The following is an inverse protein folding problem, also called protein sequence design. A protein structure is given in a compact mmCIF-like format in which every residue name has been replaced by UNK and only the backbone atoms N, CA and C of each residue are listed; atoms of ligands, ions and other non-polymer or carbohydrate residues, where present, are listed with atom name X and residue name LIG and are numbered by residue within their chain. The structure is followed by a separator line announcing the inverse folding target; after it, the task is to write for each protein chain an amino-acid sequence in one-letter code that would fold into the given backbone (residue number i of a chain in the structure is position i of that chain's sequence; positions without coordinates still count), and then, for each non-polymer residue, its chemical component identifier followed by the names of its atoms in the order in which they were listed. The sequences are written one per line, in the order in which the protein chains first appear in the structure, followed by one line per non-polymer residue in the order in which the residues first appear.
data_IF_605558433259
#
_entry.id   IF_605558433259
#
_cell.length_a   1.000
_cell.length_b   1.000
_cell.length_c   1.000
_cell.angle_alpha   90.00
_cell.angle_beta   90.00
_cell.angle_gamma   90.00
#
_symmetry.space_group_name_H-M   'P 1'
#
loop_
_entity.id
_entity.type
_entity.pdbx_description
1 polymer ?
#
# COMPACT_ATOMS: atom_id res chain seq x y z
N UNK A 1 -21.76 -0.32 -6.88
CA UNK A 1 -21.19 -0.65 -5.92
C UNK A 1 -20.40 -2.05 -5.68
N UNK A 2 -19.15 -2.58 -6.41
CA UNK A 2 -18.33 -3.50 -6.59
C UNK A 2 -18.30 -4.01 -4.81
N UNK A 3 -19.06 -5.39 -4.63
CA UNK A 3 -18.50 -5.86 -3.55
C UNK A 3 -17.27 -6.66 -3.39
N UNK A 4 -16.61 -6.23 -2.80
CA UNK A 4 -14.34 -6.61 -2.51
C UNK A 4 -14.47 -8.04 -2.33
N UNK A 5 -14.04 -8.76 -3.07
CA UNK A 5 -13.16 -9.70 -2.87
C UNK A 5 -12.71 -10.41 -1.13
N UNK A 6 -12.74 -9.44 -0.34
CA UNK A 6 -12.70 -9.70 0.94
C UNK A 6 -13.89 -10.28 1.43
N UNK A 7 -15.40 -9.47 1.58
CA UNK A 7 -16.02 -9.75 1.45
C UNK A 7 -16.72 -10.96 1.10
N UNK A 8 -16.68 -11.40 0.54
CA UNK A 8 -17.00 -12.07 0.04
C UNK A 8 -16.61 -13.98 0.57
N UNK A 9 -14.75 -13.54 0.78
CA UNK A 9 -13.92 -14.54 1.41
C UNK A 9 -14.74 -14.73 2.73
N UNK A 10 -14.54 -13.82 3.25
CA UNK A 10 -14.61 -13.25 4.95
C UNK A 10 -16.31 -14.16 5.14
N UNK A 11 -17.18 -13.95 4.63
CA UNK A 11 -18.22 -15.02 4.40
C UNK A 11 -18.25 -16.13 4.22
N UNK A 12 -17.77 -16.99 3.46
CA UNK A 12 -17.30 -18.24 3.44
C UNK A 12 -16.30 -18.73 4.20
N UNK A 13 -15.20 -18.21 4.88
CA UNK A 13 -15.03 -18.30 6.43
C UNK A 13 -15.31 -18.64 7.36
N UNK A 14 -16.68 -17.65 7.17
CA UNK A 14 -17.56 -17.77 8.86
C UNK A 14 -19.02 -19.08 8.41
N UNK A 15 -19.12 -18.96 7.25
CA UNK A 15 -19.97 -20.25 6.81
C UNK A 15 -19.23 -21.73 7.29
N UNK A 16 -18.25 -21.68 6.67
CA UNK A 16 -17.28 -22.74 6.87
C UNK A 16 -16.52 -23.18 8.25
N UNK A 17 -16.36 -22.19 8.88
CA UNK A 17 -16.25 -22.05 10.13
C UNK A 17 -17.29 -23.04 11.41
N UNK A 18 -18.69 -21.74 10.99
CA UNK A 18 -19.85 -22.47 11.73
C UNK A 18 -20.35 -23.81 11.32
N UNK A 19 -20.28 -24.09 10.17
CA UNK A 19 -20.70 -25.63 9.41
C UNK A 19 -19.53 -26.90 10.35
N UNK A 20 -18.31 -26.00 10.19
CA UNK A 20 -17.37 -27.50 10.94
C UNK A 20 -17.73 -27.25 12.51
N UNK A 21 -18.25 -26.67 13.09
CA UNK A 21 -18.24 -26.27 14.46
C UNK A 21 -19.69 -27.15 14.72
N UNK A 22 -20.79 -26.93 14.15
CA UNK A 22 -21.52 -27.46 14.21
C UNK A 22 -21.42 -29.08 14.09
N UNK A 23 -20.80 -29.83 12.67
CA UNK A 23 -20.29 -30.96 12.64
C UNK A 23 -19.42 -31.37 13.67
N UNK A 24 -19.11 -31.06 14.26
CA UNK A 24 -17.73 -31.72 15.32
C UNK A 24 -18.50 -31.37 16.70
N UNK A 25 -20.18 -30.87 17.13
CA UNK A 25 -20.64 -31.13 18.05
C UNK A 25 -20.13 -29.81 19.12
N UNK A 26 -19.51 -28.83 18.97
CA UNK A 26 -18.69 -27.70 19.73
C UNK A 26 -20.47 -27.49 20.45
N UNK A 27 -20.26 -26.89 22.07
CA UNK A 27 -21.61 -26.39 22.36
C UNK A 27 -21.92 -25.26 22.13
N UNK A 28 -20.81 -24.40 21.27
CA UNK A 28 -21.34 -22.84 21.22
C UNK A 28 -20.42 -22.54 19.68
N UNK A 29 -21.02 -22.74 18.73
CA UNK A 29 -19.79 -22.52 17.33
C UNK A 29 -20.15 -21.25 17.09
N UNK A 30 -20.61 -19.89 17.39
CA UNK A 30 -20.47 -18.75 17.24
C UNK A 30 -19.61 -18.35 17.11
N UNK A 31 -18.37 -18.82 18.41
CA UNK A 31 -17.33 -18.55 18.93
C UNK A 31 -16.25 -18.79 17.42
N UNK A 32 -16.40 -19.86 16.76
CA UNK A 32 -15.91 -20.16 15.62
C UNK A 32 -15.85 -19.46 14.94
N UNK A 33 -17.11 -18.97 14.45
CA UNK A 33 -17.58 -17.64 13.46
C UNK A 33 -16.80 -16.39 14.18
N UNK A 34 -17.20 -15.65 15.22
CA UNK A 34 -16.36 -14.75 15.38
C UNK A 34 -14.69 -14.66 15.42
N UNK A 35 -14.16 -16.09 15.88
CA UNK A 35 -12.65 -16.06 15.53
C UNK A 35 -12.52 -16.34 14.22
N UNK A 36 -13.23 -16.60 13.08
CA UNK A 36 -13.33 -16.62 11.47
C UNK A 36 -13.14 -15.24 10.98
N UNK A 37 -13.84 -14.33 11.92
CA UNK A 37 -13.39 -12.85 11.49
C UNK A 37 -12.74 -12.35 12.22
N UNK A 38 -12.09 -12.31 12.58
CA UNK A 38 -11.05 -11.52 13.40
C UNK A 38 -9.07 -12.26 13.18
N UNK A 39 -9.82 -13.65 12.55
CA UNK A 39 -8.89 -13.93 11.47
C UNK A 39 -8.31 -13.63 10.57
N UNK A 40 -9.41 -13.23 9.55
CA UNK A 40 -9.39 -12.75 7.99
C UNK A 40 -8.77 -12.29 7.85
N UNK A 41 -7.17 -12.45 7.35
CA UNK A 41 -6.32 -11.30 6.56
C UNK A 41 -5.97 -11.05 5.21
N UNK A 42 -5.46 -9.84 4.88
CA UNK A 42 -5.50 -9.46 3.18
C UNK A 42 -4.83 -10.22 2.91
N UNK A 43 -3.82 -10.73 2.81
CA UNK A 43 -2.69 -11.68 2.55
C UNK A 43 -2.72 -13.15 3.17
N UNK A 44 -2.25 -14.04 2.43
CA UNK A 44 -1.59 -15.35 3.16
C UNK A 44 -0.96 -15.37 4.21
N UNK A 45 0.48 -14.25 3.88
CA UNK A 45 1.68 -14.31 4.95
C UNK A 45 0.78 -13.86 5.96
N UNK A 46 -0.10 -12.76 5.78
CA UNK A 46 -0.18 -11.91 7.53
C UNK A 46 -1.31 -13.01 7.92
N UNK A 47 -1.90 -13.90 7.07
CA UNK A 47 -2.90 -15.28 7.54
C UNK A 47 -1.74 -15.95 8.44
N UNK A 48 -1.07 -16.31 7.99
CA UNK A 48 -0.41 -17.57 8.48
C UNK A 48 0.79 -16.92 10.38
N UNK A 49 0.89 -15.42 9.70
CA UNK A 49 1.49 -15.04 11.44
C UNK A 49 0.20 -14.76 12.10
N UNK A 50 -0.80 -14.22 11.80
CA UNK A 50 -1.99 -14.33 12.72
C UNK A 50 -2.34 -15.53 13.30
N UNK A 51 -2.26 -16.37 12.36
CA UNK A 51 -2.92 -18.06 12.88
C UNK A 51 -1.59 -17.69 14.31
N UNK A 52 -0.49 -17.99 14.17
CA UNK A 52 0.69 -18.36 15.25
C UNK A 52 0.42 -17.83 16.03
N UNK A 53 0.43 -16.19 15.86
CA UNK A 53 -0.18 -15.26 17.15
C UNK A 53 -1.29 -15.22 17.64
N UNK A 54 -2.40 -15.49 17.48
CA UNK A 54 -3.92 -16.12 17.74
C UNK A 54 -3.77 -17.84 18.56
N UNK A 55 -2.83 -18.05 18.46
CA UNK A 55 -3.04 -19.61 19.21
C UNK A 55 -1.61 -19.28 20.33
N UNK A 56 -0.79 -18.13 19.93
CA UNK A 56 0.05 -17.31 21.70
C UNK A 56 -1.03 -17.12 22.29
N UNK A 57 -1.59 -16.10 21.65
CA UNK A 57 -2.33 -14.91 22.94
C UNK A 57 -3.77 -15.66 23.18
N UNK A 58 -4.37 -16.93 22.57
CA UNK A 58 -5.65 -17.79 23.38
C UNK A 58 -4.51 -18.47 24.13
N UNK A 59 -3.83 -19.30 23.95
CA UNK A 59 -3.21 -19.91 25.64
C UNK A 59 -3.12 -19.23 26.66
N UNK A 60 -2.49 -17.72 26.19
CA UNK A 60 -2.21 -16.75 27.39
C UNK A 60 -3.25 -16.55 28.12
N UNK A 61 -4.54 -16.35 27.68
CA UNK A 61 -6.04 -16.03 27.66
C UNK A 61 -6.28 -16.89 28.50
N UNK A 62 -6.36 -18.20 28.11
CA UNK A 62 -6.94 -19.26 28.76
C UNK A 62 -5.73 -19.58 30.27
N UNK A 63 -4.73 -19.92 30.11
CA UNK A 63 -4.08 -19.98 31.12
C UNK A 63 -4.12 -18.97 32.03
N UNK A 64 -4.01 -17.68 31.66
CA UNK A 64 -4.38 -16.76 32.54
C UNK A 64 -6.06 -16.49 33.61
N UNK A 65 -6.74 -17.17 32.71
CA UNK A 65 -7.90 -17.12 32.84
C UNK A 65 -8.37 -17.85 33.94
N UNK A 66 -7.91 -19.16 33.75
CA UNK A 66 -8.04 -20.55 34.45
C UNK A 66 -7.49 -20.40 36.01
N UNK A 67 -6.00 -19.87 35.94
CA UNK A 67 -5.39 -19.23 36.99
C UNK A 67 -5.98 -18.30 38.04
N UNK A 68 -6.73 -17.18 37.58
CA UNK A 68 -7.66 -15.92 37.88
C UNK A 68 -9.04 -16.60 38.56
N UNK A 69 -9.52 -17.68 37.95
CA UNK A 69 -10.69 -18.60 38.66
C UNK A 69 -10.06 -19.47 40.03
N UNK A 70 -9.00 -20.38 39.66
CA UNK A 70 -8.19 -20.80 40.83
C UNK A 70 -8.60 -19.84 42.35
N UNK A 71 -7.78 -18.64 41.74
CA UNK A 71 -7.46 -17.79 42.74
C UNK A 71 -8.57 -17.02 43.32
N UNK A 72 -9.28 -16.39 43.00
CA UNK A 72 -9.88 -15.21 43.07
C UNK A 72 -11.56 -15.68 42.89
N UNK A 73 -11.91 -16.34 41.74
CA UNK A 73 -13.30 -16.74 41.46
C UNK A 73 -13.71 -16.04 40.44
N UNK A 74 -15.37 -16.12 40.20
CA UNK A 74 -15.86 -15.49 39.40
C UNK A 74 -16.32 -14.21 39.10
N UNK A 75 -15.42 -13.24 39.73
CA UNK A 75 -15.76 -11.85 40.74
C UNK A 75 -15.83 -11.30 39.34
N UNK A 76 -16.70 -10.14 38.46
CA UNK A 76 -16.47 -9.07 37.65
C UNK A 76 -15.18 -8.41 37.67
N UNK A 77 -14.85 -7.94 38.85
CA UNK A 77 -13.22 -6.99 39.29
C UNK A 77 -12.15 -8.00 38.96
N UNK A 78 -12.24 -9.19 39.26
CA UNK A 78 -11.32 -10.28 38.90
C UNK A 78 -10.76 -10.23 37.05
N UNK A 79 -12.29 -10.40 36.12
CA UNK A 79 -12.22 -10.54 35.19
C UNK A 79 -11.48 -9.47 34.08
N UNK A 80 -11.80 -7.81 35.00
CA UNK A 80 -11.38 -6.97 34.66
C UNK A 80 -9.47 -6.57 34.64
N UNK A 81 -9.12 -7.36 36.06
CA UNK A 81 -7.91 -6.89 36.55
C UNK A 81 -7.29 -7.96 35.60
N UNK A 82 -7.47 -9.35 35.13
CA UNK A 82 -6.92 -10.39 34.67
C UNK A 82 -7.16 -10.17 33.10
N UNK A 83 -7.85 -9.22 32.46
CA UNK A 83 -8.18 -8.84 31.15
C UNK A 83 -6.70 -7.76 30.98
N UNK A 84 -6.85 -6.81 31.98
CA UNK A 84 -5.60 -5.93 32.28
C UNK A 84 -4.30 -6.48 31.73
N UNK A 85 -4.14 -7.40 32.73
CA UNK A 85 -2.89 -8.34 32.90
C UNK A 85 -2.33 -8.96 31.45
N UNK A 86 -3.49 -9.57 30.86
CA UNK A 86 -3.57 -10.16 29.48
C UNK A 86 -2.96 -9.27 28.60
N UNK A 87 -3.80 -8.46 28.61
CA UNK A 87 -3.34 -6.78 27.38
C UNK A 87 -2.03 -6.79 27.57
N UNK A 88 -1.62 -6.53 28.97
CA UNK A 88 0.04 -5.91 29.34
C UNK A 88 0.74 -6.81 28.65
N UNK A 89 0.69 -7.97 29.22
CA UNK A 89 1.55 -8.97 28.50
C UNK A 89 1.37 -9.73 26.97
N UNK A 90 0.51 -9.65 25.90
CA UNK A 90 -0.36 -9.43 24.76
C UNK A 90 0.52 -8.33 23.73
N UNK A 91 0.73 -6.86 24.45
CA UNK A 91 1.87 -5.80 24.37
C UNK A 91 2.98 -6.17 24.29
N UNK A 92 3.26 -6.59 25.50
CA UNK A 92 5.15 -7.32 25.40
C UNK A 92 5.34 -8.02 24.92
N UNK A 93 4.86 -9.11 23.92
CA UNK A 93 4.91 -9.50 23.26
C UNK A 93 4.78 -9.81 21.84
N UNK A 94 4.48 -8.11 21.62
CA UNK A 94 4.16 -7.89 20.22
C UNK A 94 3.02 -8.35 19.86
N UNK A 95 1.70 -9.10 19.91
CA UNK A 95 0.35 -10.10 19.69
C UNK A 95 -0.49 -8.43 19.74
N UNK A 96 -0.68 -7.42 19.82
CA UNK A 96 -1.61 -6.55 19.48
C UNK A 96 -2.83 -6.71 18.49
N UNK A 97 -2.61 -7.36 16.99
CA UNK A 97 -3.52 -7.71 16.78
C UNK A 97 -4.22 -8.67 16.83
N UNK A 98 -4.10 -9.54 17.74
CA UNK A 98 -4.75 -10.80 18.74
C UNK A 98 -5.65 -10.62 20.35
N UNK A 99 -5.36 -9.42 20.67
CA UNK A 99 -5.85 -9.03 21.82
C UNK A 99 -7.21 -9.18 21.95
N UNK A 100 -7.97 -8.75 21.08
CA UNK A 100 -9.35 -8.74 20.86
C UNK A 100 -9.97 -10.06 21.27
N UNK A 101 -9.54 -11.27 20.42
CA UNK A 101 -9.99 -12.30 20.47
C UNK A 101 -9.25 -13.30 22.11
N UNK A 102 -8.33 -12.56 22.46
CA UNK A 102 -7.66 -13.31 23.60
C UNK A 102 -8.53 -12.57 24.78
N UNK A 103 -9.20 -11.67 24.34
CA UNK A 103 -10.15 -10.79 25.67
C UNK A 103 -11.45 -12.03 25.90
N UNK A 104 -11.66 -11.73 24.32
CA UNK A 104 -13.47 -12.57 24.31
C UNK A 104 -12.59 -14.01 24.85
N UNK A 105 -11.59 -14.94 25.27
CA UNK A 105 -11.54 -15.87 25.89
C UNK A 105 -11.34 -15.76 27.50
N UNK A 106 -10.61 -14.73 27.80
CA UNK A 106 -10.48 -14.60 29.02
C UNK A 106 -11.83 -14.54 29.58
N UNK A 107 -12.88 -13.05 29.16
CA UNK A 107 -14.07 -13.43 29.49
C UNK A 107 -15.35 -14.74 29.07
N UNK A 108 -15.50 -15.12 28.12
CA UNK A 108 -15.99 -16.66 28.28
C UNK A 108 -15.35 -17.76 29.00
N UNK A 109 -14.32 -17.81 29.05
CA UNK A 109 -14.01 -18.58 30.40
C UNK A 109 -14.02 -18.29 32.27
N UNK A 110 -14.00 -17.11 32.17
CA UNK A 110 -14.27 -16.63 33.70
C UNK A 110 -15.42 -16.42 34.05
N UNK A 111 -16.57 -16.41 33.04
CA UNK A 111 -18.15 -16.29 33.47
C UNK A 111 -18.40 -17.67 33.33
N UNK A 112 -17.87 -18.70 32.62
CA UNK A 112 -18.71 -19.96 33.16
C UNK A 112 -18.21 -20.45 34.76
N UNK A 113 -19.79 -20.73 35.28
CA UNK A 113 -19.61 -20.80 36.43
C UNK A 113 -19.78 -21.80 37.52
N UNK A 114 -20.01 -23.23 36.09
CA UNK A 114 -19.73 -24.56 36.39
C UNK A 114 -18.62 -25.68 36.88
N UNK A 115 -18.65 -26.55 37.16
CA UNK A 115 -17.82 -27.24 38.00
C UNK A 115 -15.98 -27.91 36.55
N UNK A 116 -16.61 -27.86 35.78
CA UNK A 116 -15.89 -28.68 34.82
C UNK A 116 -15.10 -27.51 33.80
N UNK A 117 -14.80 -26.47 34.39
CA UNK A 117 -14.31 -25.31 33.56
C UNK A 117 -13.46 -25.06 33.02
N UNK A 118 -12.36 -26.40 33.05
CA UNK A 118 -11.24 -26.52 32.73
C UNK A 118 -11.32 -27.23 31.45
N UNK A 119 -12.28 -28.03 31.12
CA UNK A 119 -12.69 -28.71 30.08
C UNK A 119 -14.01 -27.76 29.20
N UNK A 120 -14.66 -26.53 29.14
CA UNK A 120 -14.99 -25.72 29.07
C UNK A 120 -13.83 -24.55 28.69
N UNK A 121 -12.20 -24.55 28.97
CA UNK A 121 -11.43 -23.58 28.51
C UNK A 121 -10.67 -24.24 26.81
N UNK A 122 -10.90 -26.04 27.69
CA UNK A 122 -10.55 -26.96 26.32
C UNK A 122 -11.20 -26.52 24.82
N UNK A 123 -12.22 -26.76 25.15
CA UNK A 123 -13.26 -26.95 24.41
C UNK A 123 -13.44 -25.31 23.51
N UNK A 124 -13.46 -24.48 24.20
CA UNK A 124 -13.48 -22.79 23.63
C UNK A 124 -12.09 -22.47 22.79
N UNK A 125 -10.81 -23.13 23.32
CA UNK A 125 -9.62 -22.86 22.89
C UNK A 125 -9.96 -24.17 21.60
N UNK A 126 -10.59 -24.88 21.11
CA UNK A 126 -10.65 -25.64 20.19
C UNK A 126 -11.25 -24.92 18.86
N UNK A 127 -12.61 -24.36 19.35
CA UNK A 127 -13.52 -23.96 18.92
C UNK A 127 -12.99 -22.32 18.33
N UNK A 128 -12.48 -21.74 18.79
CA UNK A 128 -11.68 -20.21 18.47
C UNK A 128 -10.50 -20.61 17.45
N UNK A 129 -9.73 -21.81 17.14
CA UNK A 129 -8.80 -22.33 16.88
C UNK A 129 -9.13 -23.02 15.35
N UNK A 130 -10.53 -23.66 15.41
CA UNK A 130 -11.23 -24.08 14.31
C UNK A 130 -11.67 -22.66 13.51
N UNK A 131 -12.04 -21.64 13.93
CA UNK A 131 -12.38 -20.47 13.42
C UNK A 131 -11.21 -20.15 12.48
N UNK A 132 -9.98 -19.83 13.25
CA UNK A 132 -8.58 -19.45 12.81
C UNK A 132 -8.23 -20.23 11.39
N UNK A 133 -8.27 -21.28 11.76
CA UNK A 133 -7.93 -22.29 10.51
C UNK A 133 -9.03 -22.27 9.30
N UNK A 134 -9.99 -22.10 9.54
CA UNK A 134 -11.16 -22.25 8.56
C UNK A 134 -11.01 -20.57 7.66
N UNK A 135 -10.64 -19.69 8.31
CA UNK A 135 -10.54 -18.33 7.85
C UNK A 135 -8.91 -18.56 7.51
N UNK A 136 -7.91 -19.32 7.91
CA UNK A 136 -6.15 -19.56 6.77
C UNK A 136 -7.10 -20.06 5.57
N UNK A 137 -7.40 -21.63 5.96
CA UNK A 137 -7.67 -22.50 4.69
C UNK A 137 -8.39 -21.20 3.59
N UNK A 138 -9.72 -21.07 3.61
CA UNK A 138 -10.07 -19.80 2.87
C UNK A 138 -9.44 -18.80 2.16
N UNK A 139 -8.46 -18.41 2.96
CA UNK A 139 -7.74 -17.46 2.81
C UNK A 139 -6.59 -17.99 1.64
N UNK A 140 -6.14 -19.59 1.63
CA UNK A 140 -4.97 -19.75 1.02
C UNK A 140 -5.86 -20.53 -0.39
N UNK A 141 -7.08 -20.77 -0.63
CA UNK A 141 -7.98 -21.29 -1.55
C UNK A 141 -8.60 -20.36 -2.52
N UNK A 142 -8.88 -19.26 -1.46
CA UNK A 142 -8.78 -17.96 -2.38
C UNK A 142 -7.80 -16.96 -2.82
N UNK A 143 -6.99 -17.53 -3.82
CA UNK A 143 -5.91 -16.52 -4.34
C UNK A 143 -5.92 -15.23 -4.37
N UNK A 144 -4.80 -14.45 -3.54
CA UNK A 144 -5.05 -12.99 -3.51
C UNK A 144 -5.07 -12.37 -4.78
N UNK A 145 -5.77 -11.38 -4.57
CA UNK A 145 -6.06 -10.47 -6.17
C UNK A 145 -4.28 -10.02 -6.66
N UNK A 146 -4.51 -10.11 -7.98
CA UNK A 146 -3.58 -9.88 -9.05
C UNK A 146 -2.92 -8.27 -8.37
N UNK A 147 -2.19 -7.24 -7.36
CA UNK A 147 -1.87 -6.72 -6.30
C UNK A 147 -0.69 -5.78 -7.77
N UNK A 148 0.12 -7.04 -8.07
CA UNK A 148 1.44 -5.92 -9.31
C UNK A 148 0.35 -5.43 -10.02
N UNK A 149 -0.32 -5.94 -10.79
CA UNK A 149 -1.33 -5.32 -12.13
C UNK A 149 -2.34 -4.34 -11.39
N UNK A 150 -3.18 -4.40 -10.24
CA UNK A 150 -3.37 -3.21 -9.78
C UNK A 150 -2.54 -2.44 -9.73
N UNK A 151 -1.47 -2.38 -8.91
CA UNK A 151 -0.46 -1.63 -8.59
C UNK A 151 -0.23 -0.49 -9.54
N UNK A 152 0.18 -1.32 -10.79
CA UNK A 152 0.86 -0.87 -12.05
C UNK A 152 0.18 0.35 -12.34
N UNK A 153 -1.43 -0.57 -12.96
CA UNK A 153 -2.63 0.58 -13.12
C UNK A 153 -2.92 1.87 -12.61
N UNK A 154 -3.04 1.46 -11.16
CA UNK A 154 -2.93 2.50 -9.87
C UNK A 154 -1.69 3.85 -10.11
N UNK A 155 -0.80 3.25 -10.59
CA UNK A 155 0.74 4.18 -10.30
C UNK A 155 0.45 4.75 -12.43
N UNK A 156 -0.02 4.13 -13.03
CA UNK A 156 -0.22 4.80 -14.42
C UNK A 156 -0.91 5.95 -14.02
N UNK A 157 -2.08 5.28 -13.75
CA UNK A 157 -3.62 6.57 -13.76
C UNK A 157 -3.02 7.92 -12.88
N UNK A 158 -2.80 7.46 -11.89
CA UNK A 158 -2.10 8.98 -11.32
C UNK A 158 -1.20 9.57 -11.87
N UNK A 159 -0.21 9.00 -12.75
CA UNK A 159 0.61 9.82 -13.10
C UNK A 159 -0.17 10.34 -14.46
N UNK A 160 -0.82 9.85 -14.82
CA UNK A 160 -1.54 10.62 -16.16
C UNK A 160 -2.12 11.46 -15.76
N UNK A 161 -3.04 11.60 -14.63
CA UNK A 161 -3.64 12.47 -13.78
C UNK A 161 -2.74 13.58 -13.61
N UNK A 162 -1.95 13.31 -13.38
CA UNK A 162 -0.50 14.33 -12.81
C UNK A 162 -0.34 15.46 -13.85
N UNK A 163 0.52 14.40 -14.93
CA UNK A 163 1.05 15.08 -16.09
C UNK A 163 -0.12 15.88 -16.79
N UNK A 164 -1.77 15.33 -17.26
CA UNK A 164 -2.77 16.39 -17.52
C UNK A 164 -2.23 17.80 -16.95
N UNK A 165 -2.80 17.47 -15.22
CA UNK A 165 -2.79 18.76 -14.73
C UNK A 165 -1.62 19.75 -14.61
N UNK A 166 -0.28 18.85 -14.88
CA UNK A 166 0.43 20.02 -15.23
C UNK A 166 0.42 20.87 -16.61
N UNK A 167 0.53 20.08 -17.44
CA UNK A 167 0.16 20.38 -19.02
C UNK A 167 -1.42 21.89 -19.04
N UNK A 168 -2.17 21.72 -18.51
CA UNK A 168 -3.23 22.42 -18.47
C UNK A 168 -2.65 23.75 -17.53
N UNK A 169 -2.09 23.40 -16.41
CA UNK A 169 -1.72 24.77 -15.81
C UNK A 169 -0.66 25.55 -16.09
N UNK A 170 0.44 25.04 -16.80
CA UNK A 170 1.40 25.50 -17.91
C UNK A 170 0.62 26.22 -18.72
N UNK A 171 -0.62 26.06 -19.47
CA UNK A 171 -1.02 26.97 -20.30
C UNK A 171 -2.45 27.72 -19.99
N UNK A 172 -1.93 27.81 -18.19
CA UNK A 172 -3.17 29.08 -18.17
C UNK A 172 -4.40 28.57 -18.24
N UNK A 173 -5.07 27.04 -18.49
CA UNK A 173 -6.60 26.86 -19.19
C UNK A 173 -6.86 26.00 -17.99
N UNK A 174 -6.87 26.12 -16.75
CA UNK A 174 -7.74 25.53 -15.20
C UNK A 174 -7.83 26.73 -14.29
N UNK A 175 -8.93 26.72 -13.95
CA UNK A 175 -9.67 27.68 -12.98
C UNK A 175 -8.74 27.16 -11.39
N UNK A 176 -8.72 28.49 -11.05
CA UNK A 176 -7.77 28.02 -10.12
C UNK A 176 -8.03 27.47 -8.36
N UNK A 177 -9.67 27.55 -8.32
CA UNK A 177 -10.27 26.84 -7.21
C UNK A 177 -10.39 25.28 -7.63
N UNK A 178 -10.62 24.94 -8.88
CA UNK A 178 -10.93 23.42 -9.20
C UNK A 178 -9.56 22.65 -9.49
N UNK A 179 -8.41 23.33 -9.78
CA UNK A 179 -7.08 22.60 -9.15
C UNK A 179 -6.85 22.58 -7.65
N UNK A 180 -6.78 23.25 -7.41
CA UNK A 180 -6.47 22.85 -5.64
C UNK A 180 -7.39 21.69 -4.83
N UNK A 181 -8.97 21.47 -5.06
CA UNK A 181 -9.43 20.49 -5.07
C UNK A 181 -8.78 18.82 -5.67
N UNK A 182 -8.61 19.36 -6.76
CA UNK A 182 -8.35 18.28 -7.50
C UNK A 182 -6.83 17.43 -7.45
N UNK A 183 -5.72 18.68 -6.76
CA UNK A 183 -4.24 18.50 -5.94
C UNK A 183 -4.73 17.87 -4.87
N UNK A 184 -5.43 18.25 -4.04
CA UNK A 184 -6.27 17.21 -2.60
C UNK A 184 -6.44 15.94 -2.32
N UNK A 185 -7.20 15.60 -4.07
CA UNK A 185 -7.52 14.23 -4.12
C UNK A 185 -6.46 13.03 -5.08
N UNK A 186 -5.62 14.15 -5.61
CA UNK A 186 -4.54 13.09 -6.06
C UNK A 186 -3.66 12.60 -4.53
N UNK A 187 -3.29 13.89 -4.04
CA UNK A 187 -2.32 13.12 -2.56
C UNK A 187 -3.51 12.40 -1.94
N UNK A 188 -4.51 11.88 -2.14
CA UNK A 188 -5.13 10.97 -1.40
C UNK A 188 -5.23 10.17 -1.98
N UNK A 189 -4.80 10.04 -3.46
CA UNK A 189 -4.52 8.57 -4.19
C UNK A 189 -3.42 8.36 -4.20
N UNK A 190 -2.10 9.04 -3.83
CA UNK A 190 -0.82 8.72 -3.46
C UNK A 190 -1.02 8.11 -2.57
N UNK A 191 -1.07 8.41 -1.27
CA UNK A 191 -1.79 7.87 0.01
C UNK A 191 -2.01 6.47 -0.40
N UNK A 192 -2.98 6.06 -0.81
CA UNK A 192 -3.57 4.58 -1.28
C UNK A 192 -2.72 3.84 -2.19
N UNK A 193 -2.06 4.75 -2.91
CA UNK A 193 -0.94 3.60 -4.14
C UNK A 193 -0.06 3.40 -2.86
N UNK A 194 0.74 3.78 -1.83
CA UNK A 194 1.79 3.78 -1.07
C UNK A 194 1.35 2.38 -0.38
N UNK A 195 -0.10 2.33 0.43
CA UNK A 195 -0.71 1.11 1.06
C UNK A 195 -0.90 0.19 -0.13
N UNK A 196 -1.11 0.09 -1.39
CA UNK A 196 -1.15 -0.57 -2.27
C UNK A 196 -0.03 -1.67 -2.53
N UNK A 197 1.18 -0.28 -2.65
CA UNK A 197 2.95 -1.16 -1.97
C UNK A 197 2.91 -1.96 -1.04
N UNK A 198 2.49 -1.72 -0.34
CA UNK A 198 2.62 -2.10 0.92
C UNK A 198 2.29 -3.65 0.56
N UNK A 199 0.98 -3.95 0.36
CA UNK A 199 -0.05 -5.39 0.03
C UNK A 199 1.15 -5.87 -0.74
N UNK A 200 1.63 -5.39 -1.90
CA UNK A 200 2.38 -6.10 -3.15
C UNK A 200 3.99 -6.59 -2.43
N UNK A 201 4.19 -5.43 -1.67
CA UNK A 201 5.49 -5.96 -0.92
C UNK A 201 5.68 -7.37 0.26
N UNK A 202 4.33 -7.03 0.82
CA UNK A 202 4.38 -8.11 1.99
C UNK A 202 3.79 -9.32 1.32
N UNK A 203 2.95 -9.60 -0.25
CA UNK A 203 2.54 -11.10 -0.10
C UNK A 203 4.02 -11.61 -0.85
N UNK A 204 4.26 -13.02 0.15
CA UNK A 204 5.50 -13.89 -0.37
C UNK A 204 5.19 -14.94 -1.38
N UNK A 205 5.79 -15.29 -2.58
CA UNK A 205 5.31 -16.02 -3.24
C UNK A 205 6.57 -17.20 -2.72
N UNK A 206 5.97 -18.55 -2.34
CA UNK A 206 6.48 -19.74 -2.07
C UNK A 206 7.74 -20.53 -2.92
N UNK A 207 7.65 -19.79 -4.48
CA UNK A 207 8.69 -20.58 -4.94
C UNK A 207 10.19 -19.57 -5.16
N UNK A 208 10.92 -19.96 -4.20
CA UNK A 208 11.85 -19.60 -4.09
C UNK A 208 12.43 -18.87 -5.43
N UNK A 209 12.43 -19.62 -6.77
CA UNK A 209 12.80 -19.02 -8.02
C UNK A 209 12.54 -17.59 -8.61
N UNK A 210 11.97 -17.11 -8.06
CA UNK A 210 11.37 -15.95 -8.51
C UNK A 210 11.73 -14.40 -7.89
N UNK A 211 12.22 -14.83 -6.66
CA UNK A 211 12.62 -13.80 -5.32
C UNK A 211 13.59 -12.67 -5.93
N UNK A 212 14.57 -12.61 -6.73
CA UNK A 212 15.38 -11.57 -7.53
C UNK A 212 14.42 -11.03 -8.18
N UNK A 213 14.29 -11.20 -9.20
CA UNK A 213 12.94 -10.66 -10.39
C UNK A 213 11.92 -9.95 -9.47
N UNK A 214 11.08 -10.42 -8.47
CA UNK A 214 10.53 -8.93 -7.83
C UNK A 214 10.95 -8.03 -6.98
N UNK A 215 12.12 -8.65 -6.34
CA UNK A 215 13.13 -7.95 -5.77
C UNK A 215 13.58 -6.30 -6.99
N UNK A 216 13.84 -6.65 -7.76
CA UNK A 216 13.79 -5.61 -9.05
C UNK A 216 12.53 -4.88 -8.99
N UNK A 217 11.81 -5.69 -9.26
CA UNK A 217 10.27 -5.20 -9.42
C UNK A 217 9.90 -4.25 -8.38
N UNK A 218 9.72 -4.66 -7.35
CA UNK A 218 9.59 -3.91 -5.76
C UNK A 218 10.41 -2.58 -5.84
N UNK A 219 11.59 -1.97 -6.48
CA UNK A 219 12.51 -1.60 -6.49
C UNK A 219 12.21 -0.28 -7.53
N UNK A 220 11.26 -1.17 -8.91
CA UNK A 220 10.85 0.00 -10.14
C UNK A 220 9.64 0.32 -9.78
N UNK A 221 8.60 -0.31 -8.69
CA UNK A 221 7.33 -0.10 -8.66
C UNK A 221 7.66 1.41 -7.54
N UNK A 222 8.62 0.72 -6.42
CA UNK A 222 9.00 2.38 -5.68
C UNK A 222 10.04 3.30 -6.31
N UNK A 223 10.36 3.35 -7.40
CA UNK A 223 10.31 4.33 -7.79
C UNK A 223 9.86 5.14 -9.10
N UNK A 224 9.13 4.45 -9.60
CA UNK A 224 7.74 5.02 -10.06
C UNK A 224 6.91 5.87 -9.33
N UNK A 225 6.45 4.89 -8.17
CA UNK A 225 5.86 5.88 -6.96
C UNK A 225 6.25 7.43 -6.89
N UNK A 226 7.76 7.36 -6.28
CA UNK A 226 8.77 8.55 -6.82
C UNK A 226 8.87 9.41 -7.41
N UNK A 227 8.99 9.10 -8.32
CA UNK A 227 8.54 10.14 -9.87
C UNK A 227 7.66 10.62 -9.61
N UNK A 228 6.20 9.77 -9.52
CA UNK A 228 4.78 10.29 -9.64
C UNK A 228 5.19 11.29 -8.23
N UNK A 229 5.44 10.99 -7.48
CA UNK A 229 5.30 12.14 -6.13
C UNK A 229 6.48 13.31 -6.45
N UNK A 230 7.05 13.05 -7.02
CA UNK A 230 8.05 14.37 -7.76
C UNK A 230 7.06 15.46 -8.51
N UNK A 231 6.36 14.69 -9.54
CA UNK A 231 5.71 15.13 -10.62
C UNK A 231 4.56 15.80 -9.99
N UNK A 232 4.01 15.34 -8.86
CA UNK A 232 2.51 15.76 -8.31
C UNK A 232 3.29 17.05 -6.97
N UNK A 233 4.58 16.83 -6.89
CA UNK A 233 5.31 18.44 -5.88
C UNK A 233 5.32 19.36 -6.95
N UNK A 234 5.77 19.34 -8.00
CA UNK A 234 6.02 20.06 -8.96
C UNK A 234 4.51 20.68 -9.46
N UNK A 235 3.89 19.92 -9.74
CA UNK A 235 2.26 20.62 -9.98
C UNK A 235 1.89 21.44 -8.75
N UNK A 236 1.87 21.30 -7.68
CA UNK A 236 1.67 21.86 -6.15
C UNK A 236 2.05 23.24 -6.14
N UNK A 237 3.65 23.37 -6.83
CA UNK A 237 4.63 24.56 -6.77
C UNK A 237 4.13 25.11 -7.74
N UNK A 238 4.00 24.88 -8.61
CA UNK A 238 3.43 25.61 -9.88
C UNK A 238 2.16 26.23 -9.92
N UNK A 239 0.89 25.12 -8.96
CA UNK A 239 -0.15 26.06 -9.13
C UNK A 239 -0.28 27.25 -7.69
N UNK A 240 1.29 27.25 -6.76
CA UNK A 240 1.07 28.43 -6.07
C UNK A 240 1.47 29.06 -6.57
N UNK A 241 2.83 29.38 -7.73
CA UNK A 241 3.53 29.79 -8.02
C UNK A 241 2.53 30.53 -9.21
N UNK A 242 1.49 30.41 -9.42
CA UNK A 242 0.68 30.79 -11.47
C UNK A 242 1.10 32.02 -11.62
N UNK A 243 0.31 32.75 -10.39
CA UNK A 243 0.25 34.03 -10.40
C UNK A 243 1.44 35.23 -10.77
N UNK A 244 2.80 34.54 -10.06
CA UNK A 244 3.91 35.09 -10.15
C UNK A 244 4.83 34.84 -11.36
N UNK A 245 4.66 33.24 -12.17
CA UNK A 245 5.17 32.84 -13.65
C UNK A 245 4.42 33.54 -14.63
N UNK A 246 3.39 34.03 -14.60
CA UNK A 246 2.59 34.58 -15.16
C UNK A 246 3.25 36.03 -15.75
N UNK A 247 3.44 36.95 -14.43
CA UNK A 247 4.64 38.31 -14.55
C UNK A 247 5.93 38.12 -15.05
N UNK A 248 6.38 36.75 -15.25
CA UNK A 248 8.23 36.79 -15.84
C UNK A 248 7.71 37.34 -16.83
N UNK A 249 9.27 37.04 -17.43
CA UNK A 249 9.56 37.68 -19.04
C UNK A 249 8.99 36.02 -19.64
N UNK A 250 8.49 36.36 -20.99
CA UNK A 250 8.30 35.63 -22.13
C UNK A 250 9.11 34.43 -22.10
N UNK A 251 10.51 34.59 -22.29
CA UNK A 251 11.79 33.69 -22.78
C UNK A 251 11.59 32.70 -21.61
N UNK A 252 11.31 33.43 -19.95
CA UNK A 252 11.33 32.67 -19.42
C UNK A 252 10.40 31.35 -19.07
N UNK A 253 9.44 31.79 -19.42
CA UNK A 253 8.01 31.17 -19.33
C UNK A 253 7.92 30.09 -20.47
N UNK A 254 8.70 30.30 -21.50
CA UNK A 254 8.61 29.05 -22.66
C UNK A 254 9.53 28.50 -22.15
N UNK A 255 10.85 28.93 -21.37
CA UNK A 255 11.62 27.94 -21.06
C UNK A 255 11.27 26.86 -20.01
N UNK A 256 10.69 27.30 -19.13
CA UNK A 256 9.91 26.94 -17.77
C UNK A 256 9.00 26.08 -18.58
N UNK A 257 8.13 26.71 -19.64
CA UNK A 257 7.12 25.19 -20.19
C UNK A 257 7.69 24.06 -20.85
N UNK A 258 8.92 24.52 -21.80
CA UNK A 258 9.59 23.43 -22.69
C UNK A 258 10.26 22.38 -22.21
N UNK A 259 10.85 23.05 -20.89
CA UNK A 259 11.56 21.63 -19.65
C UNK A 259 10.22 21.04 -19.37
N UNK A 260 9.25 21.74 -19.01
CA UNK A 260 8.56 20.71 -18.08
C UNK A 260 7.74 19.60 -19.12
N UNK A 261 7.26 20.29 -20.51
CA UNK A 261 6.93 19.40 -21.61
C UNK A 261 7.93 18.50 -22.04
N UNK A 262 9.28 18.49 -22.20
CA UNK A 262 9.93 17.47 -22.20
C UNK A 262 10.02 16.34 -21.25
N UNK A 263 9.89 16.88 -19.83
CA UNK A 263 9.92 15.84 -18.78
C UNK A 263 8.40 14.93 -18.50
N UNK A 264 7.39 16.05 -18.74
CA UNK A 264 6.23 15.25 -18.85
C UNK A 264 6.31 14.29 -20.05
N UNK A 265 6.43 14.35 -21.19
CA UNK A 265 6.91 13.41 -22.03
C UNK A 265 7.85 11.93 -22.13
N UNK A 266 9.00 12.61 -21.65
CA UNK A 266 9.71 11.64 -20.91
C UNK A 266 9.38 10.62 -20.11
N UNK A 267 8.41 11.10 -19.25
CA UNK A 267 8.08 10.50 -18.20
C UNK A 267 6.83 9.21 -18.90
N UNK A 268 5.91 9.92 -19.23
CA UNK A 268 5.08 8.89 -20.51
C UNK A 268 5.79 7.49 -21.17
N UNK A 269 6.89 8.35 -21.50
CA UNK A 269 7.73 7.14 -22.53
C UNK A 269 8.65 6.00 -21.46
N UNK A 270 8.85 6.42 -20.54
CA UNK A 270 9.53 5.28 -19.44
C UNK A 270 8.41 4.39 -19.22
N UNK A 271 7.24 5.19 -18.73
CA UNK A 271 6.06 4.27 -18.67
C UNK A 271 5.82 3.00 -19.61
N UNK A 272 6.03 3.48 -20.94
CA UNK A 272 5.61 2.97 -22.30
C UNK A 272 6.69 1.82 -22.57
N UNK A 273 8.00 2.42 -22.12
CA UNK A 273 9.05 1.40 -22.31
C UNK A 273 9.09 -0.09 -21.46
N UNK A 274 8.08 0.46 -20.13
CA UNK A 274 8.21 -0.33 -19.25
C UNK A 274 7.68 -1.50 -19.43
N UNK A 275 6.39 -1.43 -20.04
CA UNK A 275 5.64 -2.78 -21.05
C UNK A 275 6.09 -3.09 -22.13
N UNK A 276 7.25 -2.89 -22.37
CA UNK A 276 7.51 -3.26 -24.08
C UNK A 276 6.60 -2.86 -25.13
N UNK A 277 5.69 -1.27 -25.17
CA UNK A 277 5.40 -0.72 -26.15
C UNK A 277 6.06 0.58 -26.75
N UNK A 278 7.09 0.91 -26.33
CA UNK A 278 8.03 1.79 -26.62
C UNK A 278 9.58 1.14 -27.00
N UNK A 279 9.80 1.57 -28.23
CA UNK A 279 11.25 0.67 -29.14
C UNK A 279 12.34 2.15 -28.46
N UNK A 280 13.41 1.39 -28.27
CA UNK A 280 14.92 2.18 -27.50
C UNK A 280 14.71 2.97 -28.68
N UNK A 281 14.50 4.44 -28.36
CA UNK A 281 15.23 5.79 -29.00
C UNK A 281 16.31 5.79 -28.11
N UNK A 282 17.21 6.23 -29.16
CA UNK A 282 19.03 6.31 -29.03
C UNK A 282 19.07 7.14 -27.82
N UNK A 283 19.51 6.44 -26.49
CA UNK A 283 19.70 6.68 -25.29
C UNK A 283 20.34 8.56 -25.46
N UNK A 284 21.42 8.75 -26.73
CA UNK A 284 22.00 9.46 -26.93
C UNK A 284 21.47 10.85 -27.23
N UNK A 285 20.21 10.75 -27.87
CA UNK A 285 19.26 11.71 -28.47
C UNK A 285 18.09 12.42 -26.84
N UNK A 286 17.76 10.98 -26.28
CA UNK A 286 16.47 11.48 -25.64
C UNK A 286 18.04 11.96 -24.30
N UNK A 287 19.15 11.73 -23.78
CA UNK A 287 20.12 12.49 -22.66
C UNK A 287 20.57 13.63 -23.34
N UNK A 288 20.84 13.93 -24.15
CA UNK A 288 21.67 15.30 -24.93
C UNK A 288 20.54 16.03 -24.49
N UNK A 289 19.12 15.80 -25.01
CA UNK A 289 18.16 16.57 -25.06
C UNK A 289 17.73 16.96 -23.41
N UNK A 290 18.04 15.58 -22.59
CA UNK A 290 17.37 16.27 -21.48
C UNK A 290 18.61 17.14 -21.08
N UNK A 291 19.83 17.11 -21.05
CA UNK A 291 21.00 17.86 -20.42
C UNK A 291 20.95 19.36 -20.98
N UNK A 292 20.66 19.81 -22.63
CA UNK A 292 20.30 21.04 -22.84
C UNK A 292 18.76 21.51 -22.18
N UNK A 293 17.65 20.56 -22.30
CA UNK A 293 16.95 21.90 -21.57
C UNK A 293 17.17 22.06 -20.18
N UNK A 294 17.32 21.20 -19.38
CA UNK A 294 17.92 21.41 -17.92
C UNK A 294 18.98 22.77 -18.25
N UNK A 295 20.22 22.54 -19.17
CA UNK A 295 21.06 24.02 -18.79
C UNK A 295 20.61 24.91 -19.13
N UNK A 296 19.74 25.27 -19.91
CA UNK A 296 18.81 26.28 -20.49
C UNK A 296 17.81 26.72 -19.35
N UNK A 297 17.36 25.90 -18.80
CA UNK A 297 16.74 26.41 -17.22
C UNK A 297 17.25 27.02 -16.66
N UNK A 298 18.46 26.57 -16.10
CA UNK A 298 19.25 27.39 -15.07
C UNK A 298 20.01 28.22 -15.42
N UNK A 299 20.41 28.66 -17.09
CA UNK A 299 21.06 29.75 -17.46
C UNK A 299 19.58 30.79 -17.31
N UNK A 300 18.84 30.62 -17.94
CA UNK A 300 17.69 31.11 -17.85
C UNK A 300 17.53 32.25 -16.38
N UNK A 301 17.33 31.02 -15.16
CA UNK A 301 17.26 31.44 -13.98
C UNK A 301 18.17 32.09 -13.43
N UNK A 302 19.52 32.21 -13.85
CA UNK A 302 20.28 32.71 -13.15
C UNK A 302 20.80 34.72 -14.09
N UNK A 303 20.20 34.01 -15.03
CA UNK A 303 20.08 35.86 -16.19
C UNK A 303 19.01 36.29 -15.43
N UNK A 304 17.90 36.03 -14.90
CA UNK A 304 16.59 36.67 -14.37
C UNK A 304 17.53 37.15 -13.09
N UNK A 305 17.77 36.11 -12.22
CA UNK A 305 18.03 36.52 -10.69
C UNK A 305 19.17 37.33 -10.23
N UNK A 306 19.81 37.58 -11.13
CA UNK A 306 20.54 39.14 -11.00
C UNK A 306 20.17 40.15 -10.71
N UNK A 307 18.85 40.13 -11.70
CA UNK A 307 17.74 41.69 -11.70
C UNK A 307 17.07 41.16 -10.23
N UNK A 308 16.76 40.71 -9.66
CA UNK A 308 16.49 40.67 -8.01
C UNK A 308 16.04 39.57 -7.01
N UNK A 309 15.89 39.87 -6.15
CA UNK A 309 15.86 38.54 -4.96
C UNK A 309 14.81 37.96 -5.04
N UNK A 310 14.22 37.03 -6.01
CA UNK A 310 13.00 35.85 -5.86
C UNK A 310 13.55 34.74 -5.72
N UNK A 311 13.37 34.52 -4.20
CA UNK A 311 13.69 33.01 -3.54
C UNK A 311 12.57 32.55 -4.41
N UNK A 312 11.56 32.26 -4.44
CA UNK A 312 10.45 31.75 -4.69
C UNK A 312 10.44 30.79 -5.78
N UNK A 313 11.35 31.56 -6.97
CA UNK A 313 11.62 30.90 -8.17
C UNK A 313 12.49 29.24 -8.19
N UNK A 314 13.84 29.61 -6.93
CA UNK A 314 14.33 28.27 -6.58
C UNK A 314 13.64 27.55 -6.36
N UNK A 315 12.99 27.67 -5.15
CA UNK A 315 12.01 26.32 -5.07
C UNK A 315 10.81 25.84 -6.55
N UNK A 316 10.88 26.21 -7.47
CA UNK A 316 10.46 25.91 -8.36
C UNK A 316 11.33 25.18 -9.27
N UNK A 317 12.18 25.35 -9.61
CA UNK A 317 13.22 25.02 -10.24
C UNK A 317 13.62 23.82 -9.87
N UNK A 318 14.25 23.94 -8.34
CA UNK A 318 14.46 22.80 -7.34
C UNK A 318 13.80 21.55 -7.84
N UNK A 319 11.93 22.11 -7.65
CA UNK A 319 11.82 20.86 -8.18
C UNK A 319 11.22 20.14 -9.57
N UNK A 320 11.65 20.84 -10.25
CA UNK A 320 11.63 20.68 -11.75
C UNK A 320 13.02 19.82 -11.86
N UNK A 321 14.06 20.17 -11.26
CA UNK A 321 15.27 19.51 -11.50
C UNK A 321 15.00 18.18 -11.03
N UNK A 322 14.55 18.19 -9.57
CA UNK A 322 14.53 17.34 -8.66
C UNK A 322 13.72 16.02 -9.29
N UNK A 323 12.15 16.56 -9.86
CA UNK A 323 12.02 15.68 -10.78
C UNK A 323 12.55 15.08 -11.97
N UNK A 324 13.17 16.32 -12.91
CA UNK A 324 14.14 15.16 -14.10
C UNK A 324 14.86 13.79 -13.33
N UNK A 325 15.73 14.30 -12.21
CA UNK A 325 16.67 13.65 -11.67
C UNK A 325 16.12 11.79 -10.98
N UNK A 326 14.61 12.27 -10.77
CA UNK A 326 13.98 10.76 -10.54
C UNK A 326 13.61 9.73 -11.68
N UNK A 327 12.86 10.46 -12.96
CA UNK A 327 12.57 10.01 -13.96
C UNK A 327 14.50 9.31 -14.72
N UNK A 328 15.42 9.90 -14.85
CA UNK A 328 16.67 9.56 -15.07
C UNK A 328 16.71 8.14 -14.40
N UNK A 329 16.44 8.07 -13.31
CA UNK A 329 17.06 7.16 -12.02
C UNK A 329 16.42 6.26 -12.35
N UNK A 330 15.14 6.43 -12.37
CA UNK A 330 13.88 5.26 -13.23
C UNK A 330 13.91 4.84 -14.77
N UNK A 331 14.45 5.11 -15.74
CA UNK A 331 15.05 4.57 -16.72
C UNK A 331 16.25 3.75 -16.43
N UNK A 332 17.40 4.24 -15.86
CA UNK A 332 18.28 3.23 -15.63
C UNK A 332 18.23 2.20 -14.96
N UNK A 333 16.98 2.22 -14.36
CA UNK A 333 16.56 1.00 -13.34
C UNK A 333 15.85 0.16 -14.60
N UNK A 334 14.91 0.91 -15.25
CA UNK A 334 14.30 -0.20 -16.13
C UNK A 334 15.23 -0.58 -17.25
N UNK A 335 16.10 0.22 -17.53
CA UNK A 335 17.42 -0.27 -18.99
C UNK A 335 17.90 -1.96 -17.85
N UNK A 336 18.19 -1.45 -16.73
CA UNK A 336 18.73 -2.55 -16.02
C UNK A 336 18.09 -3.73 -16.27
N UNK A 337 16.85 -3.92 -15.87
CA UNK A 337 15.32 -4.59 -15.29
C UNK A 337 15.61 -5.23 -16.93
N UNK A 338 15.52 -4.85 -18.10
CA UNK A 338 14.83 -4.90 -19.90
C UNK A 338 16.45 -5.89 -20.08
N UNK A 339 17.72 -5.63 -19.73
CA UNK A 339 18.76 -6.05 -20.28
C UNK A 339 19.19 -7.69 -19.62
N UNK A 340 18.34 -7.59 -18.17
CA UNK A 340 18.47 -9.20 -18.20
C UNK A 340 17.20 -9.91 -18.26
N UNK A 341 15.83 -9.35 -18.59
CA UNK A 341 14.83 -10.12 -18.79
C UNK A 341 14.48 -10.24 -20.39
N UNK A 342 14.62 -10.14 -21.21
CA UNK A 342 14.75 -10.78 -21.97
C UNK A 342 13.52 -11.57 -22.85
N UNK A 343 13.74 -12.69 -22.27
CA UNK A 343 13.16 -13.67 -23.04
C UNK A 343 11.43 -13.97 -22.12
N UNK A 344 10.91 -12.89 -21.69
CA UNK A 344 9.61 -13.19 -20.67
C UNK A 344 8.55 -12.16 -21.12
N UNK A 345 8.47 -11.72 -22.09
CA UNK A 345 7.79 -10.84 -22.90
C UNK A 345 6.11 -11.02 -22.90
N UNK A 346 5.35 -11.24 -21.72
CA UNK A 346 4.22 -11.01 -22.03
C UNK A 346 4.11 -10.45 -20.38
N UNK A 347 4.50 -9.10 -19.31
CA UNK A 347 3.40 -8.44 -18.80
C UNK A 347 2.33 -8.62 -18.93
N UNK A 348 1.47 -10.04 -18.42
CA UNK A 348 -0.24 -10.08 -18.29
C UNK A 348 -0.89 -8.46 -17.92
N UNK A 349 -0.14 -7.46 -17.85
CA UNK A 349 -0.63 -6.19 -17.48
C UNK A 349 -1.65 -5.53 -18.41
N UNK A 350 -1.06 -5.84 -19.81
CA UNK A 350 -2.05 -5.21 -20.63
C UNK A 350 -3.61 -5.61 -21.05
N UNK A 351 -4.07 -6.26 -20.10
CA UNK A 351 -5.48 -6.52 -20.04
C UNK A 351 -6.51 -5.51 -19.68
N UNK A 352 -7.23 -5.02 -20.13
CA UNK A 352 -8.19 -4.21 -19.50
C UNK A 352 -9.12 -5.00 -19.21
N UNK A 353 -9.23 -5.76 -18.32
CA UNK A 353 -10.65 -6.31 -18.17
C UNK A 353 -11.85 -5.42 -17.30
N UNK A 354 -12.65 -5.39 -18.50
CA UNK A 354 -14.22 -4.70 -18.36
C UNK A 354 -14.90 -4.95 -16.71
#
# INVERSE_FOLDING_TARGET
MKLGARIFKTGIAVTLALLLANIMNFPSPVFAGISAVFAMQPTIYRSYLSLVEQVQANIIGAIFAIISVLLFGHNPFVIGLTAILVIALCLQLRLESTISVALVTVIAIMEYTETNFIQFAVVRFSTIMLGVLAAFIVNLIFLPPKYEKKLYHSITENTEAILKWIRMNIRHASEHHMLKEDIEKLKEKMIKLDQLYLLYKEERIYLQKNRYQRSRKLVLYRQMISATNRALDTLKVLHRLENELYHMPPEFQQTVRSQLDYLLHYHEQILLKFIGKAKFQQESEIASKAFYEKKRLVEAFYEYNEQGNEYHLFLLIGTIIAYGEQLEHLDKLIESFQQYHKDEESLGISGRET
#
